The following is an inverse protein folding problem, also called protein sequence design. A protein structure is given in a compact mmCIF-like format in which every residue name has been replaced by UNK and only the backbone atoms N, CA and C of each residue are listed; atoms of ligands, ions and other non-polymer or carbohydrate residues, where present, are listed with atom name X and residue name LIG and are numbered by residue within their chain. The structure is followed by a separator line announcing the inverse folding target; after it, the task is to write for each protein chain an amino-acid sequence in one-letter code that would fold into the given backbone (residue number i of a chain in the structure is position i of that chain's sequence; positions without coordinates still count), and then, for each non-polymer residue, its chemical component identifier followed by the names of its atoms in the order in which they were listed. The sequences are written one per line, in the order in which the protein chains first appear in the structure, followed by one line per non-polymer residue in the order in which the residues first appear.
data_IF_697445600992
#
_entry.id   IF_697445600992
#
_cell.length_a   1.000
_cell.length_b   1.000
_cell.length_c   1.000
_cell.angle_alpha   90.00
_cell.angle_beta   90.00
_cell.angle_gamma   90.00
#
_symmetry.space_group_name_H-M   'P 1'
#
loop_
_entity.id
_entity.type
_entity.pdbx_description
1 polymer ?
#
# COMPACT_ATOMS: atom_id res chain seq x y z
N UNK A 1 1.29 9.28 34.07
CA UNK A 1 1.37 8.81 32.66
C UNK A 1 0.59 9.11 31.93
N UNK A 2 0.87 10.17 30.79
CA UNK A 2 0.20 9.91 29.96
C UNK A 2 -0.38 8.91 28.89
N UNK A 3 -1.32 8.44 28.35
CA UNK A 3 -1.41 7.18 27.75
C UNK A 3 -0.97 7.43 26.32
N UNK A 4 -0.31 7.05 25.57
CA UNK A 4 0.64 6.77 24.23
C UNK A 4 -0.22 6.00 23.35
N UNK A 5 -0.51 5.26 23.50
CA UNK A 5 -2.04 4.36 22.81
C UNK A 5 -3.17 5.42 23.32
N UNK A 6 -3.98 5.61 21.92
CA UNK A 6 -5.68 6.17 22.02
C UNK A 6 -6.42 5.05 23.26
N UNK A 7 -7.07 4.08 23.06
CA UNK A 7 -7.63 3.41 23.51
C UNK A 7 -6.36 2.37 25.43
N UNK A 8 -7.10 2.12 26.27
CA UNK A 8 -6.23 1.75 27.27
C UNK A 8 -5.41 0.04 27.23
N UNK A 9 -6.53 -0.40 26.41
CA UNK A 9 -5.69 -1.85 25.78
C UNK A 9 -4.94 -2.20 24.80
N UNK A 10 -5.08 -0.40 24.18
CA UNK A 10 -4.33 -0.67 22.67
C UNK A 10 -2.46 -0.50 22.89
N UNK A 11 -2.22 -0.68 23.68
CA UNK A 11 -0.48 -1.71 24.60
C UNK A 11 -0.59 -3.12 24.32
N UNK A 12 -2.13 -3.64 24.25
CA UNK A 12 -2.01 -5.00 24.24
C UNK A 12 -2.16 -5.41 22.61
N UNK A 13 -3.42 -4.91 22.51
CA UNK A 13 -3.50 -5.31 20.59
C UNK A 13 -2.78 -4.29 19.94
N UNK A 14 -2.91 -3.36 19.33
CA UNK A 14 -1.91 -2.82 18.81
C UNK A 14 -0.35 -2.59 18.73
N UNK A 15 0.14 -2.96 20.28
CA UNK A 15 1.66 -3.24 20.50
C UNK A 15 1.88 -4.37 19.64
N UNK A 16 0.86 -5.73 20.50
CA UNK A 16 1.15 -7.29 19.77
C UNK A 16 1.03 -7.29 18.57
N UNK A 17 -0.36 -6.24 17.66
CA UNK A 17 -0.02 -6.33 16.51
C UNK A 17 1.47 -5.86 15.82
N UNK A 18 1.79 -4.95 16.11
CA UNK A 18 3.29 -3.98 15.51
C UNK A 18 4.14 -4.69 16.00
N UNK A 19 4.24 -5.46 17.17
CA UNK A 19 5.20 -6.40 17.17
C UNK A 19 5.56 -7.73 16.61
N UNK A 20 3.83 -8.50 16.37
CA UNK A 20 4.11 -9.52 15.37
C UNK A 20 4.30 -9.22 14.47
N UNK A 21 3.73 -8.50 13.67
CA UNK A 21 4.24 -8.07 12.19
C UNK A 21 5.76 -7.31 11.92
N UNK A 22 6.75 -6.62 12.87
CA UNK A 22 7.69 -6.41 12.63
C UNK A 22 8.66 -8.31 12.64
N UNK A 23 8.32 -8.43 13.77
CA UNK A 23 8.76 -10.04 13.98
C UNK A 23 8.86 -11.29 12.79
N UNK A 24 7.72 -11.07 12.81
CA UNK A 24 7.43 -11.68 11.24
C UNK A 24 7.48 -12.13 10.21
N UNK A 25 7.78 -10.77 9.85
CA UNK A 25 8.10 -10.05 8.34
C UNK A 25 9.74 -10.16 8.50
N UNK A 26 10.85 -10.17 9.98
CA UNK A 26 12.34 -10.64 9.87
C UNK A 26 12.23 -12.14 9.16
N UNK A 27 11.02 -12.59 10.43
CA UNK A 27 11.71 -14.07 10.11
C UNK A 27 11.60 -14.95 8.97
N UNK A 28 10.18 -14.33 8.24
CA UNK A 28 9.43 -14.97 7.04
C UNK A 28 10.81 -14.18 5.81
N UNK A 29 10.89 -12.98 5.79
CA UNK A 29 12.04 -12.92 5.19
C UNK A 29 13.30 -13.33 5.00
N UNK A 30 14.07 -13.76 6.39
CA UNK A 30 15.15 -14.03 6.35
C UNK A 30 15.27 -15.74 6.06
N UNK A 31 14.34 -16.23 6.00
CA UNK A 31 14.12 -17.89 6.38
C UNK A 31 13.77 -17.98 4.55
N UNK A 32 13.14 -17.20 3.90
CA UNK A 32 12.86 -17.49 2.07
C UNK A 32 14.63 -17.39 1.71
N UNK A 33 15.73 -16.99 2.70
CA UNK A 33 16.82 -17.38 2.02
C UNK A 33 17.44 -18.53 2.27
N UNK A 34 16.70 -19.92 2.84
CA UNK A 34 16.78 -20.85 3.42
C UNK A 34 16.66 -22.03 2.17
N UNK A 35 18.02 -22.86 2.35
CA UNK A 35 17.95 -23.74 0.87
C UNK A 35 17.14 -25.13 1.05
N UNK A 36 15.99 -25.19 1.92
CA UNK A 36 14.79 -26.15 1.83
C UNK A 36 13.79 -25.42 1.32
N UNK A 37 12.91 -25.85 0.72
CA UNK A 37 11.27 -25.28 0.02
C UNK A 37 10.81 -25.69 1.09
N UNK A 38 10.57 -26.11 2.02
CA UNK A 38 9.49 -26.36 3.14
C UNK A 38 9.80 -25.47 3.95
N UNK A 39 10.86 -24.73 4.39
CA UNK A 39 11.23 -23.72 5.33
C UNK A 39 10.71 -22.13 4.49
N UNK A 40 10.58 -22.28 2.89
CA UNK A 40 10.69 -21.19 1.75
C UNK A 40 8.78 -21.17 1.74
N UNK A 41 8.77 -22.34 2.18
CA UNK A 41 6.45 -21.88 2.16
C UNK A 41 6.42 -21.42 3.25
N UNK A 42 6.92 -21.83 4.31
CA UNK A 42 6.76 -21.35 5.58
C UNK A 42 6.81 -20.13 5.98
N UNK A 43 7.92 -19.68 5.08
CA UNK A 43 8.45 -17.93 5.26
C UNK A 43 7.62 -16.93 4.56
N UNK A 44 7.14 -18.35 3.29
CA UNK A 44 6.29 -17.03 2.54
C UNK A 44 5.47 -16.72 3.40
N UNK A 45 4.27 -18.14 3.83
CA UNK A 45 2.98 -17.63 3.97
C UNK A 45 3.04 -16.66 5.65
N UNK A 46 4.69 -16.70 6.35
CA UNK A 46 4.52 -15.87 7.78
C UNK A 46 4.56 -14.42 7.14
N UNK A 47 5.76 -13.87 5.83
CA UNK A 47 6.18 -12.56 5.57
C UNK A 47 4.48 -12.71 4.71
N UNK A 48 3.68 -12.90 4.43
CA UNK A 48 2.52 -12.26 3.50
C UNK A 48 1.71 -12.00 4.79
N UNK A 49 1.43 -12.76 5.98
CA UNK A 49 0.24 -12.49 6.68
C UNK A 49 1.29 -11.45 8.14
N UNK A 50 2.34 -11.51 7.70
CA UNK A 50 3.07 -9.92 8.57
C UNK A 50 2.94 -8.36 7.79
N UNK A 51 2.73 -8.45 6.38
CA UNK A 51 2.42 -7.75 5.65
C UNK A 51 0.92 -7.18 5.72
N UNK A 52 0.38 -8.15 5.86
CA UNK A 52 -1.25 -8.18 5.76
C UNK A 52 -1.59 -7.15 7.04
N UNK A 53 -1.16 -7.68 8.35
CA UNK A 53 -0.61 -7.02 9.63
C UNK A 53 -0.59 -5.47 9.29
N UNK A 54 0.24 -5.63 8.70
CA UNK A 54 0.82 -4.23 8.81
C UNK A 54 0.63 -3.19 7.58
N UNK A 55 -0.47 -3.82 6.42
CA UNK A 55 -1.67 -3.02 5.87
C UNK A 55 -2.83 -2.26 6.41
N UNK A 56 -3.11 -3.48 7.49
CA UNK A 56 -4.23 -3.07 8.89
C UNK A 56 -3.89 -1.75 9.45
N UNK A 57 -2.26 -1.86 10.26
CA UNK A 57 -1.42 -0.89 11.15
C UNK A 57 -1.67 0.12 10.00
N UNK A 58 -1.25 -0.04 8.91
CA UNK A 58 -1.20 1.86 8.10
C UNK A 58 -2.67 2.21 7.92
N UNK A 59 -3.65 1.77 8.02
CA UNK A 59 -5.06 2.06 7.78
C UNK A 59 -5.15 2.51 8.66
N UNK A 60 -5.37 1.90 10.21
CA UNK A 60 -5.71 2.33 11.05
C UNK A 60 -4.86 3.42 11.84
N UNK A 61 -3.53 3.57 11.59
CA UNK A 61 -2.88 4.87 11.43
C UNK A 61 -3.24 6.10 10.56
N UNK A 62 -4.07 5.29 9.91
CA UNK A 62 -4.15 6.38 8.26
C UNK A 62 -5.93 7.01 8.90
N UNK A 63 -6.74 6.51 10.30
CA UNK A 63 -7.45 6.94 10.77
C UNK A 63 -6.97 7.50 12.50
N UNK A 64 -5.78 7.98 12.05
CA UNK A 64 -5.49 8.00 13.82
C UNK A 64 -6.07 7.32 15.22
N UNK A 65 -6.06 5.82 14.78
CA UNK A 65 -6.71 4.96 15.84
C UNK A 65 -5.47 4.14 16.66
N UNK A 66 -4.72 3.93 15.88
CA UNK A 66 -3.31 3.57 16.85
C UNK A 66 -3.02 4.65 18.18
N UNK A 67 -2.48 5.28 18.17
CA UNK A 67 -1.55 6.45 18.80
C UNK A 67 -2.46 7.97 19.27
N UNK A 68 -2.56 8.16 20.46
CA UNK A 68 -3.32 9.01 20.89
C UNK A 68 -2.79 10.56 20.13
N UNK A 69 -0.71 10.88 20.03
CA UNK A 69 -0.66 11.59 19.48
C UNK A 69 -0.40 11.52 17.88
N UNK A 70 -0.79 11.97 17.36
CA UNK A 70 -1.01 12.06 15.34
C UNK A 70 0.37 11.48 14.90
N UNK A 71 1.31 12.61 15.64
CA UNK A 71 2.84 12.26 14.90
C UNK A 71 3.46 10.83 14.92
N UNK A 72 2.83 9.92 16.18
CA UNK A 72 2.90 8.55 16.28
C UNK A 72 2.31 7.98 14.86
N UNK A 73 1.17 8.37 14.78
CA UNK A 73 0.54 7.06 13.71
C UNK A 73 1.53 7.64 12.34
N UNK A 74 1.56 8.58 12.10
CA UNK A 74 2.17 9.25 11.22
C UNK A 74 3.66 8.02 10.69
N UNK A 75 4.35 8.25 11.56
CA UNK A 75 5.67 7.36 11.85
C UNK A 75 5.69 6.35 11.70
N UNK A 76 4.49 5.41 12.60
CA UNK A 76 4.26 4.20 12.28
C UNK A 76 3.44 3.75 10.99
N UNK A 77 2.80 4.99 9.85
CA UNK A 77 2.22 4.44 8.70
C UNK A 77 3.78 4.57 7.78
N UNK A 78 4.26 5.35 8.11
CA UNK A 78 5.54 5.46 7.04
C UNK A 78 6.06 4.29 6.86
N UNK A 79 6.97 3.88 8.36
CA UNK A 79 7.02 2.51 8.48
C UNK A 79 6.88 1.33 8.09
N UNK A 80 5.60 0.79 8.15
CA UNK A 80 4.69 0.10 7.95
C UNK A 80 4.55 -0.06 6.40
N UNK A 81 4.15 0.74 5.97
CA UNK A 81 4.11 1.21 4.21
C UNK A 81 5.42 0.63 3.23
N UNK A 82 6.64 1.06 4.26
CA UNK A 82 7.61 0.40 3.91
C UNK A 82 7.36 -1.36 3.21
N UNK A 83 7.03 -1.60 4.49
CA UNK A 83 6.96 -2.91 4.71
C UNK A 83 6.22 -3.63 3.49
N UNK A 84 5.32 -2.61 3.08
CA UNK A 84 4.26 -2.93 1.88
C UNK A 84 4.28 -3.05 0.62
N UNK A 85 5.81 -2.03 0.78
CA UNK A 85 5.89 -1.81 -0.88
C UNK A 85 5.20 -0.69 -1.17
N UNK A 86 5.20 0.27 -0.35
CA UNK A 86 4.13 1.59 -0.32
C UNK A 86 5.27 2.52 -0.64
N UNK A 87 6.30 2.24 -1.01
CA UNK A 87 7.52 3.66 -0.68
C UNK A 87 7.33 4.48 -1.87
N UNK A 88 7.00 4.40 -2.80
CA UNK A 88 6.51 5.15 -4.02
C UNK A 88 6.03 6.50 -4.25
N UNK A 89 5.16 6.76 -2.75
CA UNK A 89 4.43 7.83 -1.84
C UNK A 89 4.44 7.93 -0.56
N UNK A 90 4.10 9.30 -0.42
CA UNK A 90 4.59 9.41 1.08
C UNK A 90 2.97 9.12 2.01
N UNK A 91 3.09 8.55 3.54
CA UNK A 91 2.33 7.94 4.30
C UNK A 91 1.01 9.00 4.00
N UNK A 92 1.07 10.44 4.44
CA UNK A 92 0.35 11.39 4.63
C UNK A 92 -0.43 11.31 2.61
N UNK A 93 0.30 11.60 1.80
CA UNK A 93 -0.40 11.47 0.57
C UNK A 93 -1.13 10.21 -0.15
N UNK A 94 -0.78 9.17 0.91
CA UNK A 94 -1.70 7.95 1.16
C UNK A 94 -2.72 8.18 2.10
N UNK A 95 -2.97 9.05 3.08
CA UNK A 95 -3.62 8.71 3.71
C UNK A 95 -4.97 10.36 3.12
N UNK A 96 -4.44 11.04 2.93
CA UNK A 96 -5.00 11.78 2.34
C UNK A 96 -6.03 11.69 1.37
N UNK A 97 -5.62 11.04 -0.07
CA UNK A 97 -6.51 10.06 -0.87
C UNK A 97 -7.02 8.89 0.20
N UNK A 98 -7.11 8.25 1.22
CA UNK A 98 -8.11 7.28 1.39
C UNK A 98 -9.06 7.96 2.40
N UNK A 99 -8.55 9.10 2.81
CA UNK A 99 -9.98 10.35 3.56
C UNK A 99 -10.93 10.57 2.12
N UNK A 100 -10.63 11.60 1.19
CA UNK A 100 -11.09 11.62 0.02
C UNK A 100 -12.16 10.34 -0.07
N UNK A 101 -11.57 9.53 -0.43
CA UNK A 101 -12.50 8.60 -1.13
C UNK A 101 -13.38 7.84 -0.33
N UNK A 102 -13.66 8.50 1.18
CA UNK A 102 -14.28 8.50 2.52
C UNK A 102 -15.02 9.43 2.51
N UNK A 103 -14.43 10.30 2.40
CA UNK A 103 -15.65 11.87 3.00
C UNK A 103 -16.50 12.40 1.35
N UNK A 104 -15.63 12.78 0.42
CA UNK A 104 -16.09 13.24 -0.60
C UNK A 104 -17.22 12.77 -1.88
N UNK A 105 -16.69 11.04 -1.73
CA UNK A 105 -17.56 10.07 -3.05
C UNK A 105 -16.38 10.27 -4.09
N UNK A 106 -15.98 9.21 -4.42
CA UNK A 106 -15.22 8.40 -5.51
C UNK A 106 -13.50 9.21 -5.60
N UNK A 107 -13.16 7.34 -5.84
CA UNK A 107 -11.78 7.46 -5.71
C UNK A 107 -11.42 7.81 -7.52
N UNK A 108 -11.63 9.15 -7.69
CA UNK A 108 -11.55 9.82 -9.03
C UNK A 108 -10.04 9.33 -9.50
N UNK A 109 -9.40 8.30 -9.67
CA UNK A 109 -8.09 7.91 -10.28
C UNK A 109 -7.61 8.95 -11.17
N UNK A 110 -6.51 9.65 -11.31
CA UNK A 110 -6.02 10.35 -11.59
C UNK A 110 -5.59 9.71 -13.31
N UNK A 111 -6.37 9.01 -13.66
CA UNK A 111 -6.35 8.16 -14.79
C UNK A 111 -7.48 7.25 -14.90
N UNK A 112 -8.38 7.84 -15.78
CA UNK A 112 -9.76 7.03 -16.51
C UNK A 112 -9.21 5.83 -17.22
N UNK A 113 -9.25 4.41 -16.20
CA UNK A 113 -8.85 3.33 -16.90
C UNK A 113 -10.26 3.00 -17.29
N UNK A 114 -11.68 3.18 -17.75
CA UNK A 114 -12.66 2.86 -18.38
C UNK A 114 -12.72 3.47 -19.95
N UNK A 115 -12.78 5.06 -19.81
CA UNK A 115 -11.82 5.57 -20.58
C UNK A 115 -11.03 5.40 -21.75
N UNK A 116 -9.91 4.52 -21.07
CA UNK A 116 -8.87 3.89 -21.83
C UNK A 116 -9.10 2.59 -22.50
N UNK A 117 -9.25 1.93 -21.68
CA UNK A 117 -10.74 0.74 -22.10
C UNK A 117 -10.95 0.63 -23.70
N UNK A 118 -12.02 1.55 -23.54
CA UNK A 118 -13.12 2.59 -24.04
C UNK A 118 -12.31 2.27 -25.91
N UNK A 119 -11.37 3.22 -25.83
CA UNK A 119 -10.43 4.04 -26.46
C UNK A 119 -9.37 2.19 -27.47
N UNK A 120 -9.34 1.58 -26.38
CA UNK A 120 -8.20 0.58 -26.98
C UNK A 120 -9.09 -1.01 -27.01
N UNK A 121 -9.87 -1.29 -27.29
CA UNK A 121 -10.90 -2.35 -27.60
C UNK A 121 -9.60 -3.83 -27.94
N UNK A 122 -8.82 -3.39 -28.05
CA UNK A 122 -7.50 -4.64 -28.41
C UNK A 122 -6.90 -4.68 -27.35
N UNK A 123 -6.27 -3.80 -26.30
CA UNK A 123 -5.82 -4.34 -25.50
C UNK A 123 -6.58 -4.55 -23.90
N UNK A 124 -8.20 -3.87 -24.29
CA UNK A 124 -9.27 -4.31 -23.27
C UNK A 124 -9.43 -6.19 -23.48
N UNK A 125 -9.48 -6.68 -24.96
CA UNK A 125 -9.76 -7.58 -25.08
C UNK A 125 -8.22 -8.61 -24.57
N UNK A 126 -7.39 -8.33 -24.78
CA UNK A 126 -6.16 -9.09 -24.49
C UNK A 126 -6.10 -9.24 -22.84
N UNK A 127 -6.55 -8.23 -22.14
CA UNK A 127 -6.24 -8.01 -20.45
C UNK A 127 -7.42 -8.74 -20.05
N UNK A 128 -8.78 -9.07 -20.54
CA UNK A 128 -9.59 -10.64 -20.38
C UNK A 128 -9.21 -11.94 -20.72
N UNK A 129 -8.59 -11.81 -22.21
CA UNK A 129 -7.98 -13.16 -22.00
C UNK A 129 -7.53 -13.71 -21.27
N UNK A 130 -5.71 -12.83 -21.00
CA UNK A 130 -5.02 -12.84 -19.95
C UNK A 130 -5.56 -12.85 -18.25
N UNK A 131 -6.44 -12.12 -17.53
CA UNK A 131 -7.47 -12.33 -16.57
C UNK A 131 -8.13 -14.02 -16.71
N UNK A 132 -8.72 -14.09 -17.84
CA UNK A 132 -8.92 -15.78 -17.99
C UNK A 132 -7.83 -16.88 -17.69
N UNK A 133 -6.83 -16.72 -18.09
CA UNK A 133 -5.44 -17.80 -17.94
C UNK A 133 -4.92 -17.14 -16.38
N UNK A 134 -5.66 -16.45 -15.65
CA UNK A 134 -5.13 -16.25 -13.93
C UNK A 134 -3.86 -15.50 -14.10
N UNK A 135 -3.63 -14.83 -15.41
CA UNK A 135 -2.28 -13.59 -15.75
C UNK A 135 -2.91 -12.26 -14.68
N UNK A 136 -2.79 -11.47 -13.46
CA UNK A 136 -3.06 -10.48 -13.99
C UNK A 136 -2.62 -9.19 -14.47
N UNK A 137 -3.59 -9.41 -15.96
CA UNK A 137 -3.20 -8.20 -16.66
C UNK A 137 -3.51 -6.31 -16.16
N UNK A 138 -4.42 -6.64 -15.79
CA UNK A 138 -4.86 -5.43 -15.30
C UNK A 138 -4.61 -4.94 -14.19
N UNK A 139 -4.10 -5.35 -12.96
CA UNK A 139 -3.33 -5.18 -11.92
C UNK A 139 -2.00 -4.89 -12.48
N UNK A 140 -1.39 -5.68 -13.65
CA UNK A 140 -0.12 -5.00 -14.08
C UNK A 140 -0.42 -3.52 -14.56
N UNK A 141 -1.36 -3.18 -15.35
CA UNK A 141 -1.62 -2.39 -16.00
C UNK A 141 -1.65 -0.81 -15.43
N UNK A 142 -2.66 -1.10 -14.21
CA UNK A 142 -3.19 -0.29 -13.07
C UNK A 142 -1.48 -0.13 -12.41
N UNK A 143 -0.74 -0.76 -12.24
CA UNK A 143 0.46 -1.20 -10.98
C UNK A 143 0.93 -0.32 -11.93
N UNK A 144 1.55 -0.27 -13.02
CA UNK A 144 2.73 0.58 -14.04
C UNK A 144 2.25 1.79 -14.05
N UNK A 145 0.76 1.90 -14.31
CA UNK A 145 0.38 3.45 -14.88
C UNK A 145 1.09 4.54 -13.13
N UNK A 146 0.41 3.60 -12.37
CA UNK A 146 0.83 4.14 -10.60
C UNK A 146 2.46 4.13 -10.53
N UNK A 147 3.24 3.77 -11.15
CA UNK A 147 4.60 3.75 -11.06
C UNK A 147 4.96 4.57 -11.53
N UNK A 148 4.32 4.58 -12.94
CA UNK A 148 5.12 6.10 -14.11
C UNK A 148 4.29 7.07 -13.78
N UNK A 149 2.96 7.25 -13.04
CA UNK A 149 2.30 8.53 -12.62
C UNK A 149 3.30 9.66 -12.18
N UNK A 150 3.76 9.30 -11.48
CA UNK A 150 4.80 10.46 -10.70
C UNK A 150 5.57 11.38 -11.89
N UNK A 151 6.45 10.21 -12.58
CA UNK A 151 6.82 11.00 -14.36
C UNK A 151 6.63 12.09 -14.95
N UNK A 152 5.14 11.06 -15.13
CA UNK A 152 4.45 12.34 -16.04
C UNK A 152 3.94 13.69 -15.27
N UNK A 153 3.48 13.29 -14.01
CA UNK A 153 3.17 14.51 -13.06
C UNK A 153 4.19 15.79 -13.29
N UNK A 154 5.47 15.42 -12.87
CA UNK A 154 6.81 16.00 -13.00
C UNK A 154 6.92 16.86 -14.70
N UNK A 155 6.95 15.91 -15.50
CA UNK A 155 6.75 16.48 -16.75
C UNK A 155 5.54 17.38 -17.39
N UNK A 156 4.74 16.87 -16.94
CA UNK A 156 3.37 17.79 -17.09
C UNK A 156 3.58 19.23 -15.89
N UNK A 157 4.53 19.42 -14.80
CA UNK A 157 4.94 20.93 -14.43
C UNK A 157 5.64 21.36 -14.80
N UNK A 158 6.74 20.44 -15.51
CA UNK A 158 7.98 21.35 -16.08
C UNK A 158 7.47 21.77 -17.14
N UNK A 159 6.40 21.48 -17.90
CA UNK A 159 6.42 21.68 -19.29
C UNK A 159 5.32 23.29 -19.10
N UNK A 160 4.42 23.71 -17.83
CA UNK A 160 3.69 24.83 -17.21
C UNK A 160 5.32 25.55 -17.23
N UNK A 161 6.17 25.05 -16.36
CA UNK A 161 7.02 26.48 -16.07
C UNK A 161 7.98 26.88 -17.37
N UNK A 162 8.16 25.93 -18.14
CA UNK A 162 8.71 26.69 -19.46
C UNK A 162 7.88 27.25 -20.62
N UNK A 163 6.89 27.44 -20.22
CA UNK A 163 5.86 28.64 -20.80
C UNK A 163 5.65 30.13 -20.24
N UNK A 164 6.28 30.14 -19.08
CA UNK A 164 6.14 31.27 -18.03
C UNK A 164 7.21 32.36 -18.58
#
# INVERSE_FOLDING_TARGET
MEKVFKESDGIIYNGGAILYAIGAYFIGFIGLFNQNIFVNILSSILLAHAMIIAAYLVHESGHNLVFKKIRFNTYLGELFSWFCGSSYGTFKDMQFKHFRHHVDVDDVVWFDYEGFFEKNPMIFKLTKILEWFYIPAHEFIMHFITMFTFILLFLKEGINESET
#
